data_IF_646116493609
#
_entry.id   IF_646116493609
#
_cell.length_a   1.000
_cell.length_b   1.000
_cell.length_c   1.000
_cell.angle_alpha   90.00
_cell.angle_beta   90.00
_cell.angle_gamma   90.00
#
_symmetry.space_group_name_H-M   'P 1'
#
loop_
_entity.id
_entity.type
_entity.pdbx_description
1 polymer ?
#
# COMPACT_ATOMS: atom_id res chain seq x y z
N UNK A 1 24.17 -1.74 -3.88
CA UNK A 1 22.91 -1.93 -3.02
C UNK A 1 23.91 -1.91 -1.50
N UNK A 2 23.29 -1.64 -0.74
CA UNK A 2 24.19 -1.11 0.59
C UNK A 2 24.24 -2.83 1.35
N UNK A 3 23.11 -3.20 1.80
CA UNK A 3 23.05 -4.50 2.48
C UNK A 3 22.83 -5.84 1.75
N UNK A 4 22.61 -5.65 0.82
CA UNK A 4 22.20 -6.91 -0.38
C UNK A 4 20.17 -7.24 0.07
N UNK A 5 19.88 -8.05 -1.07
CA UNK A 5 18.31 -8.40 -1.74
C UNK A 5 18.28 -9.34 -0.35
N UNK A 6 19.05 -10.62 -0.21
CA UNK A 6 18.28 -11.37 0.80
C UNK A 6 18.49 -10.98 2.04
N UNK A 7 19.30 -10.22 2.81
CA UNK A 7 19.11 -9.40 4.24
C UNK A 7 17.99 -8.39 4.25
N UNK A 8 17.91 -7.38 2.84
CA UNK A 8 16.87 -6.44 3.21
C UNK A 8 15.23 -6.89 3.23
N UNK A 9 15.17 -8.41 2.30
CA UNK A 9 13.81 -9.69 2.58
C UNK A 9 13.84 -9.78 4.23
N UNK A 10 14.92 -10.79 4.54
CA UNK A 10 14.80 -11.04 5.84
C UNK A 10 13.98 -10.09 6.79
N UNK A 11 14.98 -8.92 6.99
CA UNK A 11 14.74 -7.98 7.83
C UNK A 11 13.29 -6.96 7.68
N UNK A 12 12.72 -7.19 6.31
CA UNK A 12 11.21 -6.23 5.93
C UNK A 12 10.18 -7.31 6.36
N UNK A 13 10.01 -8.98 6.48
CA UNK A 13 9.24 -9.54 6.72
C UNK A 13 9.54 -9.74 8.41
N UNK A 14 10.88 -9.86 8.77
CA UNK A 14 10.98 -9.66 10.26
C UNK A 14 10.31 -8.59 10.75
N UNK A 15 10.31 -7.66 10.52
CA UNK A 15 9.81 -5.93 11.07
C UNK A 15 8.16 -6.63 10.97
N UNK A 16 7.28 -7.35 9.91
CA UNK A 16 5.94 -7.50 10.03
C UNK A 16 5.62 -8.25 10.72
N UNK A 17 6.41 -9.04 11.70
CA UNK A 17 6.23 -9.57 12.35
C UNK A 17 6.57 -8.87 13.93
N UNK A 18 7.16 -8.60 14.02
CA UNK A 18 7.66 -6.99 15.21
C UNK A 18 6.35 -6.25 15.04
N UNK A 19 5.73 -5.79 14.00
CA UNK A 19 4.24 -4.86 13.83
C UNK A 19 3.25 -5.72 14.58
N UNK A 20 3.19 -7.22 14.37
CA UNK A 20 2.11 -8.16 14.84
C UNK A 20 2.13 -7.97 16.66
N UNK A 21 3.55 -8.58 16.87
CA UNK A 21 3.72 -8.49 18.20
C UNK A 21 3.70 -7.00 19.08
N UNK A 22 3.43 -5.74 18.04
CA UNK A 22 3.37 -4.71 18.97
C UNK A 22 1.40 -4.88 18.83
N UNK A 23 0.77 -5.08 17.90
CA UNK A 23 -0.56 -5.76 18.09
C UNK A 23 -1.07 -6.10 19.08
N UNK A 24 -0.91 -7.48 19.40
CA UNK A 24 -0.76 -7.92 20.05
C UNK A 24 -0.97 -7.65 21.67
N UNK A 25 -0.32 -6.19 21.98
CA UNK A 25 -0.38 -5.27 22.96
C UNK A 25 -1.32 -4.81 23.45
N UNK A 26 -2.38 -4.32 22.47
CA UNK A 26 -2.92 -3.75 22.27
C UNK A 26 -4.65 -4.68 22.96
N UNK A 27 -4.18 -5.86 22.83
CA UNK A 27 -5.33 -6.70 24.43
C UNK A 27 -6.66 -6.73 23.83
N UNK A 28 -7.20 -6.55 22.63
CA UNK A 28 -8.40 -6.86 21.95
C UNK A 28 -8.34 -7.34 20.92
N UNK A 29 -9.36 -8.48 21.37
CA UNK A 29 -9.50 -9.61 20.55
C UNK A 29 -9.84 -9.46 18.72
N UNK A 30 -10.16 -8.50 18.54
CA UNK A 30 -10.57 -8.09 17.10
C UNK A 30 -8.65 -7.92 16.23
N UNK A 31 -8.22 -7.32 17.48
CA UNK A 31 -6.95 -6.50 16.74
C UNK A 31 -6.39 -7.21 15.34
N UNK A 32 -5.75 -8.55 16.07
CA UNK A 32 -5.01 -9.19 15.13
C UNK A 32 -5.83 -9.52 13.51
N UNK A 33 -7.40 -10.35 14.04
CA UNK A 33 -8.56 -9.97 12.41
C UNK A 33 -7.84 -8.65 11.69
N UNK A 34 -8.14 -7.56 12.37
CA UNK A 34 -7.99 -6.13 11.49
C UNK A 34 -6.49 -6.51 10.73
N UNK A 35 -5.48 -6.50 11.88
CA UNK A 35 -4.05 -6.61 11.19
C UNK A 35 -4.24 -7.60 10.27
N UNK A 36 -4.71 -8.79 10.56
CA UNK A 36 -4.35 -9.90 8.89
C UNK A 36 -5.20 -9.41 7.89
N UNK A 37 -6.55 -9.13 7.70
CA UNK A 37 -7.10 -8.95 6.69
C UNK A 37 -6.89 -7.54 5.90
N UNK A 38 -5.94 -6.61 6.53
CA UNK A 38 -5.33 -5.51 5.96
C UNK A 38 -4.35 -5.50 5.66
N UNK A 39 -3.35 -6.36 6.05
CA UNK A 39 -2.07 -7.33 5.48
C UNK A 39 -2.38 -7.88 4.15
N UNK A 40 -3.66 -8.63 4.43
CA UNK A 40 -3.68 -9.42 2.84
C UNK A 40 -4.45 -8.67 1.81
N UNK A 41 -4.96 -7.66 2.34
CA UNK A 41 -5.14 -6.84 0.76
C UNK A 41 -4.35 -6.23 0.50
N UNK A 42 -3.56 -5.66 0.91
CA UNK A 42 -2.17 -5.01 1.10
C UNK A 42 -1.50 -5.48 -0.40
N UNK A 43 -1.26 -7.30 0.15
CA UNK A 43 -0.78 -8.20 -0.53
C UNK A 43 -1.58 -8.51 -2.18
N UNK A 44 -2.74 -8.53 -2.08
CA UNK A 44 -3.63 -8.56 -2.94
C UNK A 44 -3.26 -7.68 -3.82
N UNK A 45 -2.78 -6.03 -3.68
CA UNK A 45 -3.01 -5.15 -4.28
C UNK A 45 -1.76 -5.29 -5.14
N UNK A 46 -0.49 -5.68 -4.30
CA UNK A 46 0.40 -5.34 -4.70
C UNK A 46 0.90 -6.44 -5.61
N UNK A 47 0.02 -7.62 -5.19
CA UNK A 47 0.27 -8.79 -6.12
C UNK A 47 -0.23 -8.08 -7.60
N UNK A 48 -1.32 -7.78 -8.05
CA UNK A 48 -1.72 -7.41 -9.06
C UNK A 48 -0.51 -6.27 -9.93
N UNK A 49 -0.37 -5.49 -8.79
CA UNK A 49 0.57 -4.48 -9.59
C UNK A 49 2.13 -4.88 -10.07
N UNK A 50 2.16 -6.24 -9.63
CA UNK A 50 3.83 -7.06 -9.85
C UNK A 50 3.24 -7.36 -11.21
N UNK A 51 2.20 -8.54 -11.55
CA UNK A 51 1.63 -9.45 -12.45
C UNK A 51 1.58 -8.36 -13.51
N UNK A 52 0.68 -7.12 -13.55
CA UNK A 52 0.61 -6.43 -14.87
C UNK A 52 1.59 -5.97 -15.45
N UNK A 53 2.53 -5.55 -14.58
CA UNK A 53 4.11 -5.17 -15.03
C UNK A 53 4.90 -6.30 -15.79
N UNK A 54 4.49 -7.69 -14.80
CA UNK A 54 5.49 -8.67 -15.63
C UNK A 54 5.19 -9.41 -16.88
N UNK A 55 3.22 -9.31 -17.02
CA UNK A 55 3.27 -9.97 -18.14
C UNK A 55 2.44 -8.97 -18.87
N UNK A 56 3.30 -7.65 -18.80
CA UNK A 56 2.99 -6.48 -20.06
C UNK A 56 1.55 -5.91 -20.10
N UNK A 57 0.64 -6.82 -19.36
CA UNK A 57 -0.97 -6.46 -19.55
C UNK A 57 -1.25 -4.90 -19.02
N UNK A 58 -0.96 -3.92 -19.97
CA UNK A 58 -2.04 -2.46 -18.85
C UNK A 58 -3.47 -3.20 -18.32
N UNK A 59 -3.68 -2.75 -17.25
CA UNK A 59 -5.20 -2.65 -16.50
C UNK A 59 -5.90 -1.53 -16.99
N UNK A 60 -7.21 -1.59 -16.77
CA UNK A 60 -7.99 -0.59 -17.64
C UNK A 60 -8.32 0.28 -16.14
N UNK A 61 -8.37 1.73 -15.95
CA UNK A 61 -8.53 2.53 -15.22
C UNK A 61 -9.14 2.21 -13.79
N UNK A 62 -10.76 1.62 -14.00
CA UNK A 62 -11.24 0.78 -13.41
C UNK A 62 -10.41 0.02 -12.49
N UNK A 63 -9.95 -1.09 -12.98
CA UNK A 63 -8.50 -2.36 -12.47
C UNK A 63 -7.62 -1.65 -11.49
N UNK A 64 -6.85 -0.35 -11.69
CA UNK A 64 -5.91 0.12 -11.37
C UNK A 64 -6.49 1.08 -10.05
N UNK A 65 -7.86 1.50 -10.06
CA UNK A 65 -8.35 1.96 -8.73
C UNK A 65 -8.84 0.79 -7.86
N UNK A 66 -9.22 -0.15 -8.44
CA UNK A 66 -9.63 -1.51 -7.58
C UNK A 66 -8.04 -2.11 -7.12
N UNK A 67 -6.88 -2.15 -7.93
CA UNK A 67 -5.76 -2.39 -6.80
C UNK A 67 -5.67 -1.72 -5.79
N UNK A 68 -5.10 -0.34 -6.44
CA UNK A 68 -4.88 0.98 -5.59
C UNK A 68 -6.12 0.74 -3.99
N UNK A 69 -7.13 0.81 -4.29
CA UNK A 69 -8.07 0.46 -3.09
C UNK A 69 -7.50 -0.83 -2.03
N UNK A 70 -6.81 -1.72 -2.84
CA UNK A 70 -6.39 -2.84 -2.04
C UNK A 70 -4.76 -2.39 -1.28
N UNK A 71 -4.14 -2.10 -2.05
CA UNK A 71 -2.81 -1.82 -1.42
C UNK A 71 -2.92 -0.56 -0.77
N UNK A 72 -2.84 0.91 -0.59
CA UNK A 72 -3.36 2.17 -0.46
C UNK A 72 -4.07 2.00 1.02
N UNK A 73 -5.42 1.71 0.06
CA UNK A 73 -6.22 1.44 1.26
C UNK A 73 -6.67 0.36 2.76
N UNK A 74 -5.33 -0.60 2.23
CA UNK A 74 -4.86 -1.96 3.30
C UNK A 74 -4.22 -0.95 4.49
N UNK A 75 -3.25 0.16 3.85
CA UNK A 75 -2.75 0.61 5.21
C UNK A 75 -3.06 1.80 6.40
N UNK A 76 -4.09 2.59 5.06
CA UNK A 76 -5.01 3.38 5.74
C UNK A 76 -6.05 2.58 6.86
N UNK A 77 -6.41 1.33 6.10
CA UNK A 77 -7.44 0.68 6.80
C UNK A 77 -7.34 -0.01 8.32
N UNK A 78 -5.63 -0.19 8.10
CA UNK A 78 -5.32 -0.85 9.36
C UNK A 78 -4.88 -0.03 10.36
N UNK A 79 -4.66 1.43 10.27
CA UNK A 79 -4.39 2.09 11.33
C UNK A 79 -5.86 2.83 12.19
N UNK A 80 -6.79 3.27 10.77
CA UNK A 80 -8.42 3.69 11.16
C UNK A 80 -9.10 2.57 11.97
N UNK A 81 -9.09 1.04 11.10
CA UNK A 81 -9.18 -0.34 11.67
C UNK A 81 -9.26 -0.45 12.80
N UNK A 82 -7.75 -0.34 13.80
CA UNK A 82 -7.24 -0.29 15.10
C UNK A 82 -8.13 0.57 16.06
N UNK A 83 -7.95 2.06 15.27
CA UNK A 83 -8.30 2.91 16.26
C UNK A 83 -10.28 3.45 16.28
N UNK A 84 -11.03 2.16 15.90
CA UNK A 84 -12.34 2.02 15.92
C UNK A 84 -12.64 1.11 16.37
N UNK A 85 -11.85 -0.03 17.18
CA UNK A 85 -12.09 -0.71 18.10
C UNK A 85 -11.81 -0.32 19.52
N UNK A 86 -11.09 0.84 19.37
CA UNK A 86 -11.14 2.17 20.80
C UNK A 86 -12.13 2.63 21.09
N UNK A 87 -12.47 2.89 19.79
CA UNK A 87 -13.50 4.43 19.86
C UNK A 87 -15.53 3.77 19.83
N UNK A 88 -15.97 4.48 20.64
CA UNK A 88 -17.47 4.45 20.18
C UNK A 88 -18.02 5.03 19.14
N UNK A 89 -17.61 5.39 18.28
CA UNK A 89 -17.80 6.18 17.13
C UNK A 89 -18.02 5.00 16.02
N UNK A 90 -19.02 4.49 15.37
CA UNK A 90 -19.68 3.57 14.55
C UNK A 90 -19.58 3.72 13.26
N UNK A 91 -19.25 4.93 12.99
CA UNK A 91 -19.18 5.95 11.55
C UNK A 91 -18.65 5.38 10.63
N UNK A 92 -19.57 4.58 9.51
CA UNK A 92 -18.39 4.40 8.43
C UNK A 92 -17.00 5.30 7.91
N UNK A 93 -16.38 4.84 8.11
CA UNK A 93 -15.07 5.70 7.50
C UNK A 93 -14.47 5.37 6.28
N UNK A 94 -15.04 4.26 5.56
CA UNK A 94 -14.21 3.42 4.51
C UNK A 94 -14.24 4.45 3.18
N UNK A 95 -15.58 5.04 2.58
CA UNK A 95 -15.31 5.84 1.65
C UNK A 95 -14.34 6.80 1.88
N UNK A 96 -14.25 7.65 2.79
CA UNK A 96 -13.13 8.43 3.01
C UNK A 96 -11.57 7.96 2.88
N UNK A 97 -11.41 6.77 3.77
CA UNK A 97 -10.82 6.40 3.57
C UNK A 97 -9.84 5.68 1.75
N UNK A 98 -11.04 5.02 1.43
CA UNK A 98 -10.57 4.91 -0.40
C UNK A 98 -10.45 6.10 -0.75
N UNK A 99 -11.49 6.87 -0.74
CA UNK A 99 -11.13 8.43 -1.48
C UNK A 99 -9.77 9.51 -1.16
N UNK A 100 -8.95 8.88 0.22
CA UNK A 100 -7.77 9.25 0.42
C UNK A 100 -6.23 8.39 -0.15
N UNK A 101 -6.93 7.53 -0.05
CA UNK A 101 -5.95 5.73 -0.55
C UNK A 101 -5.69 6.17 -2.46
N UNK A 102 -6.58 6.14 -3.39
CA UNK A 102 -6.34 6.71 -4.72
C UNK A 102 -5.60 7.91 -4.68
N UNK A 103 -6.60 9.44 -3.88
CA UNK A 103 -5.80 10.56 -3.97
C UNK A 103 -4.03 10.20 -3.75
N UNK A 104 -3.99 9.43 -2.66
CA UNK A 104 -2.09 9.46 -2.41
C UNK A 104 -1.62 8.70 -3.37
N UNK A 105 -1.68 7.61 -4.05
CA UNK A 105 -0.91 7.01 -5.22
C UNK A 105 -1.30 7.75 -6.31
N UNK A 106 -2.46 8.36 -6.81
CA UNK A 106 -2.40 9.27 -8.06
C UNK A 106 -1.39 10.05 -8.29
N UNK A 107 -1.23 10.80 -6.59
CA UNK A 107 -0.68 12.14 -6.79
C UNK A 107 1.11 11.36 -6.42
N UNK A 108 1.22 10.38 -5.79
CA UNK A 108 2.37 9.41 -6.15
C UNK A 108 2.80 9.23 -7.32
N UNK A 109 2.37 8.79 -7.97
CA UNK A 109 2.64 8.14 -9.38
C UNK A 109 2.48 9.58 -10.04
N UNK A 110 2.15 10.50 -10.25
CA UNK A 110 2.14 11.82 -10.93
C UNK A 110 3.14 12.10 -10.48
N UNK A 111 3.44 12.61 -9.57
CA UNK A 111 5.10 12.88 -8.45
C UNK A 111 6.58 12.11 -9.43
N UNK A 112 6.03 11.04 -9.41
CA UNK A 112 7.44 10.42 -10.10
C UNK A 112 7.62 10.71 -11.25
N UNK A 113 7.01 11.29 -12.09
CA UNK A 113 7.03 11.67 -13.65
C UNK A 113 7.87 13.12 -13.91
N UNK A 114 6.87 13.62 -12.79
CA UNK A 114 6.83 15.36 -13.26
C UNK A 114 7.23 16.17 -12.08
N UNK A 115 7.94 16.04 -11.17
CA UNK A 115 8.50 16.32 -9.81
C UNK A 115 9.87 16.14 -9.47
N UNK A 116 10.76 17.55 -9.67
CA UNK A 116 12.35 17.53 -9.30
C UNK A 116 12.52 17.01 -8.24
N UNK A 117 11.86 17.29 -7.17
CA UNK A 117 12.15 17.06 -5.60
C UNK A 117 11.95 15.46 -5.36
N UNK A 118 11.20 14.46 -6.50
CA UNK A 118 10.81 13.78 -6.48
C UNK A 118 11.96 12.94 -6.98
N UNK A 119 12.36 13.13 -8.19
CA UNK A 119 13.60 12.51 -8.77
C UNK A 119 14.66 12.83 -8.30
N UNK A 120 14.63 13.86 -7.09
CA UNK A 120 16.05 13.97 -6.05
C UNK A 120 15.97 13.10 -4.93
N UNK A 121 14.73 12.64 -4.42
CA UNK A 121 14.69 11.79 -3.56
C UNK A 121 14.66 10.17 -4.13
N UNK A 122 13.90 10.01 -4.89
CA UNK A 122 14.18 8.82 -5.46
C UNK A 122 15.02 8.48 -6.83
N UNK A 123 14.69 8.71 -7.38
CA UNK A 123 15.71 9.07 -8.74
C UNK A 123 14.58 9.71 -10.18
N UNK A 124 15.17 9.86 -11.16
CA UNK A 124 14.54 10.38 -12.27
C UNK A 124 13.26 9.16 -12.86
N UNK A 125 11.77 9.56 -12.73
CA UNK A 125 11.02 8.47 -13.39
C UNK A 125 11.42 7.00 -13.06
N UNK A 126 11.34 6.79 -12.02
CA UNK A 126 12.06 5.23 -11.61
C UNK A 126 10.64 4.20 -12.44
N UNK A 127 9.59 5.16 -12.22
CA UNK A 127 8.42 3.61 -12.86
C UNK A 127 8.36 3.42 -13.94
N UNK A 128 8.98 4.34 -15.02
CA UNK A 128 9.56 3.87 -16.28
C UNK A 128 10.48 3.11 -16.10
N UNK A 129 11.69 3.27 -15.31
CA UNK A 129 12.38 2.23 -15.43
C UNK A 129 11.87 1.07 -14.85
N UNK A 130 10.73 0.76 -13.84
CA UNK A 130 10.59 -0.22 -13.60
C UNK A 130 9.44 -1.08 -14.03
N UNK A 131 8.52 -0.53 -15.43
CA UNK A 131 7.86 -0.86 -16.78
C UNK A 131 6.66 -0.60 -15.55
N UNK A 132 5.83 -0.26 -14.49
CA UNK A 132 5.13 -0.04 -14.21
C UNK A 132 4.30 0.80 -14.45
N UNK A 133 2.57 0.38 -14.65
CA UNK A 133 1.82 0.60 -15.49
C UNK A 133 1.00 1.71 -14.01
N UNK A 134 1.69 3.09 -13.79
CA UNK A 134 1.26 4.50 -13.17
C UNK A 134 0.21 4.76 -14.14
N UNK A 135 -0.92 5.46 -13.16
CA UNK A 135 -1.90 6.36 -13.53
C UNK A 135 -1.72 7.11 -14.78
N UNK A 136 -0.86 7.90 -14.88
CA UNK A 136 -0.65 8.78 -15.81
C UNK A 136 0.15 8.19 -17.44
N UNK A 137 0.35 7.15 -16.81
CA UNK A 137 0.52 5.84 -18.17
C UNK A 137 -0.19 4.68 -19.08
N UNK A 138 -1.12 4.86 -17.83
CA UNK A 138 -3.00 3.76 -18.18
C UNK A 138 -3.79 5.20 -19.17
#
# INVERSE_FOLDING_TARGET
SIYGVPSVINSANYVYFLGLERVLTLNHPDAVNVFTQQLLELHRGQGLDIYWRDTYTCPTETEYKSMVLQKTGGLFGLAVGLMQLFSSSKKDLKPLLNTLGLFFQIRDDYANLNSKEYSENKSFCEDLTEGKFSFPTI
#
